data_IF_642001667168
#
_entry.id   IF_642001667168
#
_cell.length_a   1.000
_cell.length_b   1.000
_cell.length_c   1.000
_cell.angle_alpha   90.00
_cell.angle_beta   90.00
_cell.angle_gamma   90.00
#
_symmetry.space_group_name_H-M   'P 1'
#
loop_
_entity.id
_entity.type
_entity.pdbx_description
1 polymer ?
#
# COMPACT_ATOMS: atom_id res chain seq x y z
N UNK A 1 -9.97 -19.28 11.43
CA UNK A 1 -11.35 -18.88 12.69
C UNK A 1 -11.90 -17.88 12.46
N UNK A 2 -13.52 -18.06 12.57
CA UNK A 2 -14.30 -16.69 12.51
C UNK A 2 -14.41 -15.87 13.59
N UNK A 3 -14.53 -14.97 13.48
CA UNK A 3 -14.96 -14.24 14.78
C UNK A 3 -16.65 -12.97 14.25
N UNK A 4 -17.50 -13.29 14.91
CA UNK A 4 -19.02 -12.37 14.95
C UNK A 4 -18.93 -11.02 15.47
N UNK A 5 -19.03 -10.18 14.21
CA UNK A 5 -18.94 -8.89 15.33
C UNK A 5 -20.74 -8.31 14.73
N UNK A 6 -21.57 -7.92 15.83
CA UNK A 6 -22.55 -7.38 15.77
C UNK A 6 -22.49 -5.67 15.48
N UNK A 7 -22.86 -5.24 14.16
CA UNK A 7 -23.20 -3.72 14.11
C UNK A 7 -24.40 -3.35 14.12
N UNK A 8 -24.58 -2.19 14.69
CA UNK A 8 -25.75 -1.02 14.70
C UNK A 8 -25.49 -0.57 13.36
N UNK A 9 -26.39 -0.38 12.44
CA UNK A 9 -25.69 0.35 11.32
C UNK A 9 -27.11 1.41 11.01
N UNK A 10 -26.78 2.78 10.62
CA UNK A 10 -27.76 3.82 10.51
C UNK A 10 -28.42 3.60 9.05
N UNK A 11 -29.83 3.76 8.82
CA UNK A 11 -30.40 3.17 7.65
C UNK A 11 -29.90 3.91 6.39
N UNK A 12 -29.37 5.23 6.49
CA UNK A 12 -28.33 5.77 5.73
C UNK A 12 -27.33 5.06 5.16
N UNK A 13 -26.35 3.53 5.39
CA UNK A 13 -25.55 3.05 5.19
C UNK A 13 -26.11 1.96 4.76
N UNK A 14 -27.26 0.97 5.50
CA UNK A 14 -27.54 -0.41 5.51
C UNK A 14 -28.42 -0.01 4.16
N UNK A 15 -29.18 0.88 4.25
CA UNK A 15 -30.57 0.94 2.61
C UNK A 15 -29.12 1.05 1.20
N UNK A 16 -28.48 1.53 1.00
CA UNK A 16 -26.97 1.51 -0.13
C UNK A 16 -26.66 0.01 -0.33
N UNK A 17 -26.54 -0.90 0.90
CA UNK A 17 -25.61 -2.24 1.20
C UNK A 17 -26.79 -2.81 0.58
N UNK A 18 -28.30 -2.52 1.64
CA UNK A 18 -29.13 -3.71 0.60
C UNK A 18 -29.35 -4.00 -0.86
N UNK A 19 -29.52 -2.43 -1.54
CA UNK A 19 -29.42 -2.56 -2.82
C UNK A 19 -28.62 -3.00 -3.73
N UNK A 20 -27.59 -2.76 -3.13
CA UNK A 20 -26.26 -3.84 -3.83
C UNK A 20 -26.00 -5.40 -3.81
N UNK A 21 -26.07 -5.53 -2.55
CA UNK A 21 -26.65 -7.33 -2.11
C UNK A 21 -27.49 -7.47 -3.25
N UNK A 22 -28.97 -7.15 -3.29
CA UNK A 22 -29.98 -7.53 -4.08
C UNK A 22 -29.52 -7.11 -6.12
N UNK A 23 -28.80 -6.25 -5.92
CA UNK A 23 -28.46 -6.37 -7.32
C UNK A 23 -27.54 -7.04 -7.78
N UNK A 24 -26.48 -8.09 -6.70
CA UNK A 24 -25.86 -9.04 -6.98
C UNK A 24 -26.35 -10.14 -6.73
N UNK A 25 -27.39 -10.45 -6.39
CA UNK A 25 -27.72 -12.01 -5.86
C UNK A 25 -26.64 -11.85 -4.78
N UNK A 26 -26.59 -10.91 -3.88
CA UNK A 26 -25.65 -11.87 -2.73
C UNK A 26 -26.17 -11.49 -1.44
N UNK A 27 -25.60 -12.16 0.06
CA UNK A 27 -26.42 -11.55 1.27
C UNK A 27 -25.58 -10.25 1.45
N UNK A 28 -26.43 -9.37 2.21
CA UNK A 28 -25.70 -7.81 2.92
C UNK A 28 -24.13 -8.54 3.26
N UNK A 29 -24.41 -9.70 4.02
CA UNK A 29 -22.37 -9.91 5.36
C UNK A 29 -21.69 -9.92 3.78
N UNK A 30 -21.75 -10.38 2.68
CA UNK A 30 -20.87 -10.75 1.60
C UNK A 30 -20.32 -9.16 1.29
N UNK A 31 -21.83 -8.56 1.13
CA UNK A 31 -21.07 -7.22 0.51
C UNK A 31 -20.07 -6.23 1.18
N UNK A 32 -20.73 -6.24 2.88
CA UNK A 32 -20.01 -6.03 3.80
C UNK A 32 -18.65 -6.13 3.93
N UNK A 33 -18.42 -7.80 3.84
CA UNK A 33 -16.85 -8.16 4.18
C UNK A 33 -16.08 -7.89 2.58
N UNK A 34 -16.61 -7.85 1.38
CA UNK A 34 -16.14 -7.04 0.24
C UNK A 34 -15.21 -6.21 0.52
N UNK A 35 -16.20 -5.12 0.84
CA UNK A 35 -15.88 -3.74 1.70
C UNK A 35 -15.13 -3.43 2.32
N UNK A 36 -14.88 -4.25 3.37
CA UNK A 36 -13.77 -4.27 4.53
C UNK A 36 -12.21 -4.73 3.78
N UNK A 37 -12.75 -5.91 2.82
CA UNK A 37 -11.52 -6.77 2.26
C UNK A 37 -10.89 -5.13 0.67
N UNK A 38 -11.98 -4.55 0.46
CA UNK A 38 -11.89 -3.68 0.05
C UNK A 38 -10.74 -2.76 0.71
N UNK A 39 -10.96 -2.50 1.79
CA UNK A 39 -10.70 -1.08 2.64
C UNK A 39 -9.70 -1.02 3.50
N UNK A 40 -9.48 -2.81 3.87
CA UNK A 40 -8.08 -3.01 4.12
C UNK A 40 -7.74 -3.90 3.88
N UNK A 41 -6.70 -4.04 2.51
CA UNK A 41 -6.21 -5.50 1.57
C UNK A 41 -5.43 -6.21 2.51
N UNK A 42 -6.06 -7.22 2.43
CA UNK A 42 -5.02 -8.86 3.25
C UNK A 42 -3.73 -8.45 2.51
N UNK A 43 -2.20 -9.24 3.35
CA UNK A 43 -1.23 -9.14 2.64
C UNK A 43 -0.63 -10.54 2.52
N UNK A 44 -2.03 -11.60 1.85
CA UNK A 44 -1.46 -12.73 1.28
C UNK A 44 -1.30 -12.88 -0.16
N UNK A 45 0.27 -13.44 -0.46
CA UNK A 45 0.60 -13.67 -1.17
C UNK A 45 1.90 -12.70 -1.38
N UNK A 46 1.98 -12.06 -0.33
CA UNK A 46 3.69 -11.72 0.11
C UNK A 46 4.56 -12.72 0.69
N UNK A 47 5.63 -12.10 0.89
CA UNK A 47 7.12 -13.42 1.65
C UNK A 47 6.52 -12.55 2.88
N UNK A 48 6.86 -14.06 3.68
CA UNK A 48 6.67 -13.77 5.37
C UNK A 48 7.58 -12.19 5.97
N UNK A 49 8.56 -11.92 5.70
CA UNK A 49 9.41 -10.91 5.94
C UNK A 49 9.13 -9.64 5.94
N UNK A 50 8.04 -9.32 4.53
CA UNK A 50 7.01 -8.71 4.11
C UNK A 50 6.07 -8.08 4.82
N UNK A 51 5.45 -9.42 5.02
CA UNK A 51 4.05 -9.34 6.06
C UNK A 51 4.53 -9.09 7.18
N UNK A 52 5.37 -9.49 7.77
CA UNK A 52 5.75 -9.15 9.32
C UNK A 52 6.30 -7.63 9.06
N UNK A 53 7.09 -6.96 8.39
CA UNK A 53 7.02 -5.59 8.26
C UNK A 53 5.77 -4.32 8.08
N UNK A 54 4.86 -4.96 7.05
CA UNK A 54 3.66 -4.33 6.57
C UNK A 54 2.59 -4.40 7.92
N UNK A 55 2.70 -5.37 8.52
CA UNK A 55 1.54 -5.95 9.68
C UNK A 55 2.30 -4.49 11.06
N UNK A 56 3.91 -4.54 11.05
CA UNK A 56 4.14 -3.25 12.43
C UNK A 56 3.68 -2.23 11.86
N UNK A 57 2.94 -1.58 10.88
CA UNK A 57 2.57 -0.30 9.81
C UNK A 57 1.32 -0.09 11.01
N UNK A 58 0.55 -1.26 11.19
CA UNK A 58 -0.72 -1.10 11.92
C UNK A 58 -0.89 -0.69 13.23
N UNK A 59 0.52 -0.92 13.97
CA UNK A 59 0.56 -0.42 15.23
C UNK A 59 0.50 0.91 15.30
N UNK A 60 1.07 1.42 14.19
CA UNK A 60 2.08 2.80 14.66
C UNK A 60 0.84 3.62 14.42
N UNK A 61 1.56 5.46 14.84
CA UNK A 61 0.01 6.13 14.59
C UNK A 61 0.14 6.78 13.48
N UNK A 62 -0.73 8.06 13.87
CA UNK A 62 -1.28 8.40 12.23
C UNK A 62 0.07 9.46 11.80
N UNK A 63 1.07 10.45 12.89
CA UNK A 63 2.03 11.05 12.18
C UNK A 63 3.47 10.25 11.74
N UNK A 64 3.97 8.95 12.71
CA UNK A 64 4.45 8.17 12.10
C UNK A 64 3.89 7.53 10.55
N UNK A 65 2.87 6.64 10.60
CA UNK A 65 2.42 6.62 9.08
C UNK A 65 2.27 7.70 8.06
N UNK A 66 2.12 9.06 8.44
CA UNK A 66 2.42 10.12 7.46
C UNK A 66 3.67 10.03 6.72
N UNK A 67 4.80 10.06 7.98
CA UNK A 67 6.42 9.86 7.57
C UNK A 67 6.64 8.96 6.94
N UNK A 68 6.37 7.38 6.88
CA UNK A 68 6.60 6.58 5.89
C UNK A 68 5.60 7.16 4.90
N UNK A 69 4.49 7.50 4.62
CA UNK A 69 3.89 7.75 3.61
C UNK A 69 4.73 8.93 2.62
N UNK A 70 5.80 9.71 3.08
CA UNK A 70 6.35 10.31 3.10
C UNK A 70 7.70 9.86 2.76
N UNK A 71 7.98 8.74 2.53
CA UNK A 71 9.41 7.64 2.48
C UNK A 71 9.73 8.08 0.53
N UNK A 72 11.31 8.06 0.80
CA UNK A 72 11.96 8.20 -1.10
C UNK A 72 12.41 7.42 -0.85
N UNK A 73 12.99 6.44 -1.45
CA UNK A 73 13.89 5.90 -2.31
C UNK A 73 15.29 6.56 -2.41
N UNK A 74 16.43 6.47 -0.97
CA UNK A 74 17.37 7.64 -1.30
C UNK A 74 18.07 7.76 -2.82
N UNK A 75 18.18 9.04 -2.70
CA UNK A 75 18.72 9.57 -4.16
C UNK A 75 19.98 8.91 -4.71
N UNK A 76 20.47 8.63 -3.91
CA UNK A 76 22.48 7.35 -4.62
C UNK A 76 21.29 6.26 -5.32
N UNK A 77 20.35 5.58 -4.57
CA UNK A 77 19.87 4.41 -5.17
C UNK A 77 19.18 4.58 -6.27
N UNK A 78 18.63 5.55 -5.93
CA UNK A 78 17.71 6.43 -7.07
C UNK A 78 18.89 6.24 -8.83
N UNK A 79 19.81 6.68 -9.00
CA UNK A 79 20.42 7.03 -9.35
C UNK A 79 21.29 5.46 -10.09
N UNK A 80 21.69 5.02 -9.23
CA UNK A 80 22.22 3.55 -9.27
C UNK A 80 21.38 2.82 -10.20
N UNK A 81 19.84 2.99 -9.70
CA UNK A 81 18.49 2.24 -10.51
C UNK A 81 18.81 2.57 -11.79
N UNK A 82 19.11 3.69 -12.44
CA UNK A 82 18.53 4.41 -13.61
C UNK A 82 19.53 4.01 -14.18
N UNK A 83 20.89 4.41 -13.60
CA UNK A 83 22.20 3.61 -14.65
C UNK A 83 21.87 2.47 -14.76
N UNK A 84 21.83 1.52 -14.33
CA UNK A 84 21.66 -0.10 -14.36
C UNK A 84 20.26 -1.00 -15.91
N UNK A 85 19.51 0.59 -15.45
CA UNK A 85 18.27 0.09 -16.18
C UNK A 85 18.67 0.75 -17.64
N UNK A 86 19.22 1.76 -17.87
CA UNK A 86 20.18 2.41 -18.70
C UNK A 86 20.96 1.33 -19.87
N UNK A 87 21.82 0.65 -18.74
CA UNK A 87 22.86 -0.07 -19.08
C UNK A 87 21.79 -1.54 -20.00
N UNK A 88 20.81 -1.89 -18.71
CA UNK A 88 20.20 -3.04 -19.02
C UNK A 88 19.51 -3.49 -20.62
N UNK A 89 19.10 -2.07 -20.76
CA UNK A 89 17.90 -1.83 -21.97
C UNK A 89 19.73 -2.04 -23.33
N UNK A 90 20.43 -1.32 -23.43
CA UNK A 90 21.65 -1.50 -24.19
C UNK A 90 22.25 -3.43 -24.02
N UNK A 91 21.82 -4.08 -23.39
CA UNK A 91 22.47 -5.47 -23.24
C UNK A 91 23.86 -5.24 -22.37
N UNK A 92 23.84 -4.54 -21.96
CA UNK A 92 25.26 -4.62 -21.66
C UNK A 92 25.95 -4.61 -20.22
N UNK A 93 24.97 -5.14 -19.35
CA UNK A 93 25.06 -5.30 -18.08
C UNK A 93 25.74 -7.03 -17.65
N UNK A 94 26.81 -7.20 -16.87
CA UNK A 94 27.58 -8.44 -16.29
C UNK A 94 26.52 -9.20 -15.24
N UNK A 95 26.67 -10.01 -15.45
CA UNK A 95 26.12 -10.85 -13.82
C UNK A 95 25.69 -10.02 -12.71
N UNK A 96 26.88 -9.74 -12.11
CA UNK A 96 27.08 -8.71 -10.96
C UNK A 96 26.15 -8.05 -10.91
N UNK A 97 26.32 -6.30 -12.02
CA UNK A 97 25.19 -5.88 -12.12
C UNK A 97 23.51 -5.86 -12.25
N UNK A 98 23.60 -7.37 -13.05
CA UNK A 98 22.41 -7.59 -13.01
C UNK A 98 21.75 -7.88 -11.68
N UNK A 99 22.32 -8.83 -10.78
CA UNK A 99 21.79 -9.14 -9.42
C UNK A 99 22.06 -7.75 -8.65
N UNK A 100 22.53 -7.26 -8.53
CA UNK A 100 22.37 -5.41 -8.09
C UNK A 100 21.62 -4.82 -8.55
N UNK A 101 21.00 -5.18 -9.97
CA UNK A 101 19.98 -4.08 -10.47
C UNK A 101 18.62 -5.06 -9.56
N UNK A 102 18.50 -5.96 -9.40
CA UNK A 102 17.45 -7.11 -8.95
C UNK A 102 17.17 -6.79 -7.31
N UNK A 103 18.21 -6.23 -6.88
CA UNK A 103 18.26 -5.96 -5.05
C UNK A 103 17.98 -4.47 -5.20
N UNK A 104 18.35 -3.53 -5.90
CA UNK A 104 17.76 -2.13 -6.11
C UNK A 104 16.20 -2.04 -6.39
N UNK A 105 16.05 -2.66 -7.41
CA UNK A 105 14.53 -2.57 -7.68
C UNK A 105 13.49 -3.56 -6.23
N UNK A 106 14.05 -4.40 -5.46
CA UNK A 106 13.36 -5.12 -4.74
C UNK A 106 13.55 -4.19 -3.10
N UNK A 107 14.50 -3.07 -3.52
CA UNK A 107 14.66 -2.01 -2.18
C UNK A 107 13.70 -1.22 -2.78
N UNK A 108 13.36 -0.70 -3.66
CA UNK A 108 12.50 0.10 -4.27
C UNK A 108 11.31 -0.34 -4.20
N UNK A 109 10.54 -1.62 -4.55
CA UNK A 109 9.17 -2.06 -4.49
C UNK A 109 9.23 -1.95 -2.87
N UNK A 110 9.90 -2.51 -2.28
CA UNK A 110 9.77 -2.49 -0.38
C UNK A 110 9.12 -1.25 -0.20
N UNK A 111 9.67 0.03 -0.61
CA UNK A 111 9.38 1.46 0.13
C UNK A 111 8.08 1.48 -0.94
N UNK A 112 7.89 1.20 -1.57
CA UNK A 112 6.75 1.70 -2.67
C UNK A 112 5.30 0.84 -1.75
N UNK A 113 5.39 -0.44 -1.35
CA UNK A 113 5.09 -1.39 -0.64
C UNK A 113 4.19 -0.66 0.78
N UNK A 114 5.17 -0.30 1.51
CA UNK A 114 5.47 -0.01 2.77
C UNK A 114 4.40 1.87 2.95
N UNK A 115 4.94 2.79 1.78
CA UNK A 115 4.21 3.54 1.63
C UNK A 115 2.34 3.42 1.21
N UNK A 116 2.02 2.79 0.11
CA UNK A 116 1.17 1.93 -0.27
C UNK A 116 0.46 1.85 1.32
N UNK A 117 1.02 0.61 1.46
CA UNK A 117 0.39 0.27 3.21
C UNK A 117 -0.46 1.41 4.17
N UNK A 118 0.61 2.48 4.49
CA UNK A 118 0.66 3.68 5.01
C UNK A 118 -0.27 4.66 4.60
N UNK A 119 -0.64 4.48 3.37
CA UNK A 119 -1.93 5.24 2.75
C UNK A 119 -3.52 4.75 3.30
N UNK A 120 -2.97 3.17 2.72
CA UNK A 120 -4.43 2.27 3.01
C UNK A 120 -4.99 2.55 4.42
N UNK A 121 -3.96 2.42 5.44
CA UNK A 121 -4.09 2.65 6.86
C UNK A 121 -4.89 3.73 7.14
N UNK A 122 -3.93 4.88 7.33
CA UNK A 122 -4.27 6.04 7.05
C UNK A 122 -5.85 6.68 6.56
N UNK A 123 -6.11 6.28 5.03
CA UNK A 123 -7.27 6.32 4.97
C UNK A 123 -8.62 5.72 5.42
N UNK A 124 -8.30 3.94 6.10
CA UNK A 124 -9.28 3.09 6.39
C UNK A 124 -9.07 4.16 8.19
N UNK A 125 -8.25 4.71 9.15
CA UNK A 125 -8.93 5.79 9.89
C UNK A 125 -9.38 6.83 9.92
N UNK A 126 -9.81 6.85 8.28
CA UNK A 126 -10.73 8.47 8.40
C UNK A 126 -9.48 9.65 8.24
N UNK A 127 -8.37 9.53 7.70
CA UNK A 127 -7.36 10.31 7.84
C UNK A 127 -7.19 10.95 6.08
N UNK A 128 -7.30 12.08 5.97
CA UNK A 128 -7.25 12.21 4.24
C UNK A 128 -5.83 11.62 3.67
N UNK A 129 -5.64 11.62 2.98
CA UNK A 129 -4.62 11.33 2.07
C UNK A 129 -4.43 12.15 0.94
N UNK A 130 -3.00 12.18 0.72
CA UNK A 130 -2.43 13.82 0.15
C UNK A 130 -2.90 13.10 -1.55
N UNK A 131 -3.16 14.09 -2.50
CA UNK A 131 -3.30 13.85 -3.93
C UNK A 131 -1.83 13.39 -4.44
N UNK A 132 -1.25 13.12 -5.51
CA UNK A 132 0.17 12.69 -6.34
C UNK A 132 0.34 13.98 -6.27
N UNK A 133 0.08 14.78 -6.84
CA UNK A 133 0.58 16.59 -6.77
C UNK A 133 0.94 17.02 -5.99
N UNK A 134 -0.17 16.86 -4.26
CA UNK A 134 0.50 17.21 -3.18
C UNK A 134 2.12 15.92 -2.54
N UNK A 135 2.17 14.74 -2.78
CA UNK A 135 2.83 14.15 -2.64
C UNK A 135 4.20 14.06 -3.51
N UNK A 136 4.38 14.40 -4.51
CA UNK A 136 5.23 15.09 -5.30
C UNK A 136 6.02 16.56 -4.50
N UNK A 137 5.21 17.28 -3.72
CA UNK A 137 5.64 18.49 -3.47
C UNK A 137 6.16 18.64 -2.20
N UNK A 138 5.67 17.53 -1.28
CA UNK A 138 5.88 17.01 -0.39
C UNK A 138 7.39 16.51 -0.07
N UNK A 139 7.33 15.81 -0.70
CA UNK A 139 9.04 14.73 -1.09
C UNK A 139 10.23 15.50 -1.64
N UNK A 140 9.62 16.32 -2.27
CA UNK A 140 11.03 17.42 -3.16
C UNK A 140 11.32 18.56 -1.70
N UNK A 141 10.46 18.66 -0.83
CA UNK A 141 10.86 19.55 0.51
C UNK A 141 11.98 19.04 1.48
N UNK A 142 11.46 17.63 1.79
CA UNK A 142 12.58 16.32 2.20
C UNK A 142 13.75 16.26 1.57
N UNK A 143 14.08 16.78 1.09
CA UNK A 143 15.42 16.30 -0.09
C UNK A 143 16.81 17.54 -0.06
#
# INVERSE_FOLDING_TARGET
MSQTVTLTLPDKLYNPIQRIAQATDQSVETVLLTALQTSLPPLEGLPADLIQELAQLEELDDNTLRQVLLETVPIQQQQELDTLLWQNQANELTQAEREQLAQLQHAADRVMLRKARAAVLLRFRGQRIPTLAELEQLTTFAS
#
